data_IF_155510533570
#
_entry.id   IF_155510533570
#
_cell.length_a   1.000
_cell.length_b   1.000
_cell.length_c   1.000
_cell.angle_alpha   90.00
_cell.angle_beta   90.00
_cell.angle_gamma   90.00
#
_symmetry.space_group_name_H-M   'P 1'
#
loop_
_entity.id
_entity.type
_entity.pdbx_description
1 polymer ?
#
# COMPACT_ATOMS: atom_id res chain seq x y z
N UNK A 1 -19.83 42.10 -53.21
CA UNK A 1 -20.22 41.59 -51.86
C UNK A 1 -19.22 40.65 -51.24
N UNK A 2 -19.06 41.07 -49.89
CA UNK A 2 -18.56 39.61 -48.78
C UNK A 2 -17.99 38.38 -49.47
N UNK A 3 -17.02 37.85 -49.12
CA UNK A 3 -16.08 38.09 -48.16
C UNK A 3 -14.94 36.97 -48.21
N UNK A 4 -13.88 37.32 -47.64
CA UNK A 4 -12.62 36.37 -47.64
C UNK A 4 -12.73 35.22 -46.06
N UNK A 5 -12.14 33.91 -46.72
CA UNK A 5 -12.24 32.94 -45.56
C UNK A 5 -10.36 32.63 -45.66
N UNK A 6 -9.57 33.09 -44.26
CA UNK A 6 -8.11 32.41 -44.40
C UNK A 6 -8.11 32.01 -43.06
N UNK A 7 -7.10 31.25 -42.94
CA UNK A 7 -7.07 30.43 -41.45
C UNK A 7 -7.18 30.50 -40.19
N UNK A 8 -7.97 29.73 -39.49
CA UNK A 8 -7.77 29.89 -38.36
C UNK A 8 -6.64 29.61 -37.27
N UNK A 9 -5.85 30.42 -36.89
CA UNK A 9 -4.66 29.99 -36.01
C UNK A 9 -5.25 30.31 -34.37
N UNK A 10 -4.93 29.84 -34.11
CA UNK A 10 -5.32 29.71 -32.09
C UNK A 10 -3.69 29.92 -31.67
N UNK A 11 -3.69 31.19 -32.00
CA UNK A 11 -2.44 31.82 -30.54
C UNK A 11 -2.61 30.90 -29.35
N UNK A 12 -1.43 30.83 -28.38
CA UNK A 12 -1.66 30.01 -26.72
C UNK A 12 -2.73 30.38 -26.17
N UNK A 13 -3.27 29.87 -25.11
CA UNK A 13 -4.09 30.00 -23.97
C UNK A 13 -2.64 29.53 -22.48
N UNK A 14 -1.94 30.47 -21.88
CA UNK A 14 -1.67 29.85 -20.51
C UNK A 14 -2.59 29.57 -20.00
N UNK A 15 -2.57 28.69 -19.25
CA UNK A 15 -3.67 27.78 -18.12
C UNK A 15 -2.80 28.39 -17.30
N UNK A 16 -3.52 29.32 -16.16
CA UNK A 16 -3.11 29.32 -14.67
C UNK A 16 -3.87 28.10 -13.72
N UNK A 17 -2.79 28.24 -12.56
CA UNK A 17 -3.20 27.77 -11.51
C UNK A 17 -4.33 28.46 -10.80
N UNK A 18 -5.49 27.27 -10.10
CA UNK A 18 -6.47 27.62 -9.40
C UNK A 18 -6.47 27.02 -8.28
N UNK A 19 -5.87 27.93 -7.38
CA UNK A 19 -6.36 27.89 -6.08
C UNK A 19 -7.49 27.62 -5.66
N UNK A 20 -8.64 27.01 -4.91
CA UNK A 20 -9.99 27.25 -4.61
C UNK A 20 -9.85 27.32 -2.90
N UNK A 21 -9.97 28.64 -2.31
CA UNK A 21 -10.13 28.73 -0.91
C UNK A 21 -11.60 28.70 -0.44
N UNK A 22 -11.26 27.77 0.47
CA UNK A 22 -12.91 27.62 1.50
C UNK A 22 -13.04 28.31 2.12
N UNK A 23 -14.01 30.09 2.62
CA UNK A 23 -14.12 30.17 3.49
C UNK A 23 -14.82 29.95 4.14
N UNK A 24 -14.95 29.09 5.26
CA UNK A 24 -15.72 28.82 6.64
C UNK A 24 -14.72 29.18 7.91
N UNK A 25 -14.46 30.85 8.29
CA UNK A 25 -13.88 31.40 9.05
C UNK A 25 -14.23 30.47 10.43
N UNK A 26 -13.15 29.66 11.16
CA UNK A 26 -13.21 29.15 12.56
C UNK A 26 -11.69 29.14 12.93
N UNK A 27 -11.20 30.24 13.72
CA UNK A 27 -10.12 30.53 13.93
C UNK A 27 -9.81 29.41 15.23
N UNK A 28 -9.66 28.19 15.55
CA UNK A 28 -9.41 26.85 16.51
C UNK A 28 -7.48 27.70 17.08
N UNK A 29 -7.18 27.94 18.04
CA UNK A 29 -5.74 27.65 18.76
C UNK A 29 -5.59 26.09 18.13
N UNK A 30 -4.41 25.57 17.28
CA UNK A 30 -4.37 24.65 17.00
C UNK A 30 -2.63 24.03 17.56
N UNK A 31 -3.01 23.71 18.76
CA UNK A 31 -1.48 23.52 19.25
C UNK A 31 -0.84 22.25 18.62
N UNK A 32 0.21 22.71 18.06
CA UNK A 32 1.16 22.03 17.69
C UNK A 32 1.56 20.65 18.39
N UNK A 33 1.83 19.19 17.36
CA UNK A 33 1.99 18.21 18.65
C UNK A 33 3.90 18.19 19.40
N UNK A 34 3.60 17.96 20.53
CA UNK A 34 5.05 17.81 20.81
C UNK A 34 5.70 16.59 20.70
N UNK A 35 6.74 16.88 19.68
CA UNK A 35 7.72 15.98 19.63
C UNK A 35 9.12 15.55 20.60
N UNK A 36 9.52 14.48 20.89
CA UNK A 36 10.88 14.50 21.55
C UNK A 36 11.87 15.48 21.37
N UNK A 37 12.08 16.44 21.94
CA UNK A 37 12.85 17.59 21.89
C UNK A 37 14.32 17.56 21.28
N UNK A 38 14.94 16.23 22.04
CA UNK A 38 16.06 16.18 21.67
C UNK A 38 16.80 15.59 20.39
N UNK A 39 15.84 15.47 19.49
CA UNK A 39 16.17 14.52 18.60
C UNK A 39 15.95 15.43 16.67
N UNK A 40 15.45 16.64 17.27
CA UNK A 40 14.73 17.46 15.62
C UNK A 40 15.01 18.88 15.95
N UNK A 41 15.61 19.47 16.41
CA UNK A 41 15.99 21.03 16.53
C UNK A 41 16.08 21.26 15.48
N UNK A 42 15.93 22.66 14.99
CA UNK A 42 15.89 23.52 13.54
C UNK A 42 16.85 23.53 13.36
N UNK A 43 18.20 23.84 13.61
CA UNK A 43 19.24 24.04 13.65
C UNK A 43 20.17 22.41 13.46
N UNK A 44 19.96 21.18 13.75
CA UNK A 44 20.13 20.33 12.85
C UNK A 44 19.47 20.00 12.09
N UNK A 45 18.46 20.66 11.74
CA UNK A 45 17.85 20.49 10.14
C UNK A 45 18.33 21.07 9.34
N UNK A 46 18.38 22.45 10.11
CA UNK A 46 19.09 23.41 8.89
C UNK A 46 20.53 22.85 8.55
N UNK A 47 21.49 22.60 9.64
CA UNK A 47 23.25 21.84 9.19
C UNK A 47 22.72 20.27 8.24
N UNK A 48 21.59 19.61 8.09
CA UNK A 48 21.69 18.64 7.49
C UNK A 48 21.84 19.20 6.09
N UNK A 49 20.67 20.15 5.94
CA UNK A 49 20.03 20.85 4.41
C UNK A 49 21.59 21.84 3.96
N UNK A 50 22.54 22.60 4.74
CA UNK A 50 23.68 23.19 4.09
C UNK A 50 24.50 21.83 3.82
N UNK A 51 24.83 20.71 4.42
CA UNK A 51 25.32 19.55 4.28
C UNK A 51 25.43 18.75 2.83
N UNK A 52 23.76 18.83 2.67
CA UNK A 52 23.34 18.22 1.45
C UNK A 52 23.82 19.10 0.28
N UNK A 53 23.37 20.47 0.28
CA UNK A 53 23.70 21.40 -0.66
C UNK A 53 24.59 21.64 -1.52
N UNK A 54 26.44 21.14 -0.16
CA UNK A 54 27.66 20.95 -0.58
C UNK A 54 27.72 19.58 -0.96
N UNK A 55 26.87 18.75 -0.89
CA UNK A 55 27.46 17.39 -2.15
C UNK A 55 27.44 17.75 -3.63
N UNK A 56 27.97 17.25 -4.45
CA UNK A 56 28.37 17.69 -5.89
C UNK A 56 27.41 16.27 -5.86
N UNK A 57 26.46 17.44 -7.29
CA UNK A 57 25.35 17.16 -8.16
C UNK A 57 25.54 15.50 -8.89
N UNK A 58 26.15 14.65 -8.26
CA UNK A 58 26.45 13.02 -8.68
C UNK A 58 24.83 12.56 -9.59
N UNK A 59 24.91 11.08 -10.29
CA UNK A 59 23.97 11.06 -11.14
C UNK A 59 22.93 9.82 -10.38
N UNK A 60 22.72 10.71 -8.71
CA UNK A 60 22.12 9.80 -7.53
C UNK A 60 20.83 10.20 -7.07
N UNK A 61 19.66 9.84 -7.73
CA UNK A 61 18.36 10.53 -7.48
C UNK A 61 17.91 11.11 -6.23
N UNK A 62 18.44 10.08 -5.47
CA UNK A 62 17.80 10.34 -3.73
C UNK A 62 18.22 11.54 -3.29
N UNK A 63 20.17 11.68 -3.76
CA UNK A 63 20.63 13.06 -3.20
C UNK A 63 19.70 14.55 -4.00
N UNK A 64 19.08 14.17 -5.15
CA UNK A 64 18.42 15.26 -5.84
C UNK A 64 17.09 15.56 -5.18
N UNK A 65 16.33 14.52 -4.72
CA UNK A 65 15.17 14.28 -4.29
C UNK A 65 15.21 15.02 -2.73
N UNK A 66 16.32 14.93 -1.99
CA UNK A 66 16.56 15.40 -0.56
C UNK A 66 16.69 16.93 -0.80
N UNK A 67 17.79 17.36 -2.03
CA UNK A 67 17.95 18.73 -2.10
C UNK A 67 17.28 19.86 -2.42
N UNK A 68 15.98 19.18 -3.29
CA UNK A 68 14.68 19.57 -3.49
C UNK A 68 14.00 20.08 -2.59
N UNK A 69 13.71 19.16 -1.82
CA UNK A 69 13.12 19.21 -0.53
C UNK A 69 14.03 20.53 0.66
N UNK A 70 14.82 20.04 0.68
CA UNK A 70 15.86 21.39 1.45
C UNK A 70 15.43 22.88 0.89
N UNK A 71 15.59 23.05 -0.73
CA UNK A 71 15.11 24.19 -1.23
C UNK A 71 13.84 24.69 -0.74
N UNK A 72 12.48 23.64 -0.85
CA UNK A 72 11.37 24.22 -0.78
C UNK A 72 10.91 23.98 0.71
N UNK A 73 12.00 23.67 1.77
CA UNK A 73 11.98 23.84 2.94
C UNK A 73 12.03 25.23 3.10
N UNK A 74 13.42 25.67 2.88
CA UNK A 74 13.79 27.27 2.93
C UNK A 74 13.12 28.38 1.84
N UNK A 75 12.64 28.12 0.90
CA UNK A 75 11.69 28.79 0.11
C UNK A 75 9.99 28.97 1.33
N UNK A 76 9.93 27.96 1.81
CA UNK A 76 8.40 27.49 3.01
C UNK A 76 8.89 28.57 3.85
N UNK A 77 10.27 28.85 4.13
CA UNK A 77 10.07 29.15 5.91
C UNK A 77 10.03 28.48 6.71
N UNK A 78 10.47 27.06 6.37
CA UNK A 78 10.25 25.91 7.79
C UNK A 78 11.75 26.03 8.41
N UNK A 79 12.89 26.61 7.81
CA UNK A 79 14.41 26.30 8.41
C UNK A 79 14.86 27.26 9.20
N UNK A 80 15.35 27.82 10.21
CA UNK A 80 16.17 29.26 10.58
C UNK A 80 17.53 29.72 9.76
N UNK A 81 17.57 30.91 9.36
CA UNK A 81 19.35 31.24 9.15
C UNK A 81 20.06 30.71 9.97
N UNK A 82 20.91 30.14 8.63
CA UNK A 82 22.28 29.54 9.13
C UNK A 82 22.58 30.13 10.45
N UNK A 83 23.19 31.59 10.37
CA UNK A 83 23.44 32.91 11.30
C UNK A 83 23.35 32.76 12.66
N UNK A 84 21.80 32.20 12.80
CA UNK A 84 21.12 31.97 14.12
C UNK A 84 21.55 30.83 14.63
N UNK A 85 21.84 29.56 14.03
CA UNK A 85 22.50 28.50 14.35
C UNK A 85 24.23 28.33 14.87
N UNK A 86 24.97 29.26 14.56
CA UNK A 86 26.48 29.75 15.21
C UNK A 86 26.24 29.57 16.50
N UNK A 87 25.25 30.44 17.41
CA UNK A 87 25.18 30.26 18.92
C UNK A 87 25.55 29.06 19.46
N UNK A 88 26.25 29.23 20.36
CA UNK A 88 26.48 27.12 21.14
C UNK A 88 25.58 27.47 22.04
N UNK A 89 24.88 26.34 21.95
CA UNK A 89 23.70 26.68 22.80
C UNK A 89 22.18 26.65 22.25
N UNK A 90 21.96 26.94 21.17
CA UNK A 90 20.68 27.25 21.12
C UNK A 90 19.61 26.47 20.83
N UNK A 91 18.76 26.05 21.34
CA UNK A 91 17.51 25.23 20.60
C UNK A 91 16.66 25.89 20.36
N UNK A 92 16.54 26.35 18.37
CA UNK A 92 15.11 27.39 17.89
C UNK A 92 14.03 26.62 18.22
N UNK A 93 13.08 26.95 18.81
CA UNK A 93 11.84 26.28 18.23
C UNK A 93 10.94 26.58 17.55
N UNK A 94 9.67 25.87 16.94
CA UNK A 94 9.02 26.58 15.63
C UNK A 94 8.37 27.93 16.04
N UNK A 95 8.09 28.39 16.80
CA UNK A 95 7.38 29.87 17.54
C UNK A 95 8.28 30.77 16.97
N UNK A 96 9.56 30.88 16.83
CA UNK A 96 10.65 31.60 16.38
C UNK A 96 11.10 31.93 15.07
N UNK A 97 10.23 30.87 13.85
CA UNK A 97 10.83 31.53 12.78
C UNK A 97 9.71 32.61 11.62
N UNK A 98 8.64 32.02 12.16
CA UNK A 98 7.23 33.48 11.90
C UNK A 98 7.26 34.85 11.66
N UNK A 99 8.29 35.00 10.75
CA UNK A 99 8.36 36.38 9.70
C UNK A 99 9.03 36.05 8.33
N UNK A 100 7.58 35.72 7.36
CA UNK A 100 7.22 36.75 5.98
C UNK A 100 5.73 35.93 5.14
N UNK A 101 5.05 37.52 5.06
CA UNK A 101 3.97 37.10 3.62
C UNK A 101 3.16 35.89 3.48
N UNK A 102 2.33 36.06 3.98
CA UNK A 102 0.97 35.11 3.21
C UNK A 102 0.59 35.58 2.20
N UNK A 103 1.35 34.51 1.24
CA UNK A 103 0.97 34.68 -0.44
C UNK A 103 1.01 33.60 -1.11
N UNK A 104 0.70 33.74 -2.40
CA UNK A 104 0.27 32.51 -3.32
C UNK A 104 1.12 31.55 -3.80
N UNK A 105 2.56 32.01 -3.62
CA UNK A 105 3.96 31.40 -3.89
C UNK A 105 3.99 30.59 -2.72
N UNK A 106 3.69 31.22 -1.42
CA UNK A 106 4.02 29.80 -0.08
C UNK A 106 2.79 28.45 -0.39
N UNK A 107 1.71 28.84 -0.70
CA UNK A 107 1.03 27.32 -0.67
C UNK A 107 1.52 26.62 -1.88
N UNK A 108 1.73 27.28 -3.47
CA UNK A 108 2.20 26.72 -4.00
C UNK A 108 3.52 25.78 -3.64
N UNK A 109 4.21 26.75 -3.24
CA UNK A 109 5.65 25.96 -2.57
C UNK A 109 5.15 24.83 -1.60
N UNK A 110 4.44 25.24 -0.88
CA UNK A 110 4.07 24.13 0.38
C UNK A 110 3.25 22.94 -0.40
N UNK A 111 2.75 23.03 -1.60
CA UNK A 111 2.25 21.82 -2.66
C UNK A 111 3.21 21.53 -3.13
N UNK A 112 4.39 21.64 -3.20
CA UNK A 112 5.86 21.45 -4.05
C UNK A 112 6.33 20.90 -3.31
N UNK A 113 6.26 20.86 -2.45
CA UNK A 113 7.40 20.21 -1.16
C UNK A 113 6.69 19.09 -0.59
N UNK A 114 4.86 18.82 -0.71
CA UNK A 114 4.40 17.92 -0.27
C UNK A 114 4.85 16.81 -1.69
N UNK A 115 4.80 17.13 -2.47
CA UNK A 115 5.18 16.19 -3.98
C UNK A 115 6.57 16.04 -3.99
N UNK A 116 7.44 16.49 -3.10
CA UNK A 116 8.56 15.89 -3.01
C UNK A 116 8.92 15.38 -1.95
N UNK A 117 7.96 15.40 -0.58
CA UNK A 117 8.17 14.60 0.40
C UNK A 117 7.47 13.29 0.46
N UNK A 118 6.53 13.06 -0.85
CA UNK A 118 5.67 11.89 -1.26
C UNK A 118 6.44 11.11 -2.28
N UNK A 119 7.88 11.65 -2.64
CA UNK A 119 9.02 11.07 -3.43
C UNK A 119 9.95 10.32 -2.35
N UNK A 120 9.90 11.36 -1.22
CA UNK A 120 11.10 10.74 -0.50
C UNK A 120 10.68 9.89 0.69
N UNK A 121 9.54 9.68 1.28
CA UNK A 121 8.21 8.64 1.47
C UNK A 121 8.54 7.11 0.94
N UNK A 122 8.60 7.08 -0.45
CA UNK A 122 9.30 6.32 -1.47
C UNK A 122 10.69 6.38 -1.11
N UNK A 123 11.35 6.54 -0.32
CA UNK A 123 12.99 5.66 0.03
C UNK A 123 13.09 4.83 0.88
N UNK A 124 14.52 4.26 1.15
CA UNK A 124 14.19 3.10 2.02
C UNK A 124 15.08 3.80 3.57
N UNK A 125 14.34 3.77 4.54
CA UNK A 125 15.02 3.82 6.10
C UNK A 125 16.88 3.31 6.26
N UNK A 126 16.85 2.44 5.75
CA UNK A 126 17.99 1.34 6.31
C UNK A 126 19.55 1.51 6.51
N UNK A 127 19.65 2.59 5.73
CA UNK A 127 20.77 2.86 5.88
C UNK A 127 21.31 4.49 5.16
N UNK A 128 20.36 5.21 5.67
CA UNK A 128 20.49 6.77 5.21
C UNK A 128 20.39 7.07 5.90
N UNK A 129 21.64 8.45 6.59
CA UNK A 129 21.62 9.42 7.77
C UNK A 129 20.41 10.15 7.59
N UNK A 130 20.38 10.76 6.37
CA UNK A 130 19.30 12.47 5.55
C UNK A 130 17.74 11.83 6.02
N UNK A 131 17.66 10.43 6.20
CA UNK A 131 16.26 10.30 5.80
C UNK A 131 14.89 10.59 7.36
N UNK A 132 15.30 10.96 8.29
CA UNK A 132 14.79 10.82 9.42
C UNK A 132 14.93 12.55 9.61
N UNK A 133 15.49 13.68 9.49
CA UNK A 133 15.88 15.19 8.78
C UNK A 133 14.81 15.21 8.04
N UNK A 134 14.67 14.40 6.49
CA UNK A 134 13.53 15.24 5.70
C UNK A 134 12.58 14.99 6.16
N UNK A 135 11.95 13.63 6.49
CA UNK A 135 10.54 13.48 7.18
C UNK A 135 10.35 13.74 8.22
N UNK A 136 11.22 14.67 8.84
CA UNK A 136 10.87 15.58 9.96
C UNK A 136 10.13 16.69 9.42
N UNK A 137 10.92 17.73 8.35
CA UNK A 137 10.81 18.72 7.33
C UNK A 137 9.52 18.52 6.95
N UNK A 138 8.94 17.25 6.04
CA UNK A 138 7.91 17.04 5.68
C UNK A 138 6.66 17.02 6.71
N UNK A 139 6.93 17.05 7.86
CA UNK A 139 5.91 16.78 8.75
C UNK A 139 5.61 18.16 9.48
N UNK A 140 7.12 19.02 9.14
CA UNK A 140 6.48 20.62 9.43
C UNK A 140 5.73 20.97 8.69
N UNK A 141 6.08 20.87 7.00
CA UNK A 141 5.02 21.14 5.80
C UNK A 141 3.70 21.25 6.00
N UNK A 142 3.31 19.81 6.22
CA UNK A 142 2.09 19.18 6.59
C UNK A 142 0.95 20.02 7.62
N UNK A 143 2.13 20.30 9.18
CA UNK A 143 1.64 21.40 10.15
C UNK A 143 1.33 22.50 9.45
N UNK A 144 2.08 23.27 8.96
CA UNK A 144 1.87 24.63 8.10
C UNK A 144 1.12 24.67 7.26
N UNK A 145 0.69 23.59 6.23
CA UNK A 145 -0.27 23.57 5.36
C UNK A 145 -1.74 23.09 6.67
N UNK A 146 -1.55 22.82 7.21
CA UNK A 146 -3.31 22.91 8.30
C UNK A 146 -3.48 24.21 8.62
N UNK A 147 -2.50 24.84 9.66
CA UNK A 147 -2.57 26.08 10.31
C UNK A 147 -2.63 27.33 9.39
N UNK A 148 -2.53 27.26 8.05
CA UNK A 148 -3.06 28.02 6.83
C UNK A 148 -4.48 28.18 5.95
N UNK A 149 -4.97 27.20 6.64
CA UNK A 149 -6.08 27.12 5.90
C UNK A 149 -6.30 25.97 4.57
N UNK A 150 -5.85 24.45 5.16
CA UNK A 150 -6.43 23.35 4.61
C UNK A 150 -5.64 23.43 3.12
N UNK A 151 -4.72 23.74 2.65
CA UNK A 151 -4.24 23.89 1.44
C UNK A 151 -4.52 22.65 0.50
N UNK A 152 -5.44 22.13 -0.28
CA UNK A 152 -6.00 21.49 -1.03
C UNK A 152 -4.54 20.63 -2.51
N UNK A 153 -3.65 20.22 -2.25
CA UNK A 153 -2.69 19.68 -3.59
C UNK A 153 -3.43 18.78 -3.84
N UNK A 154 -3.65 18.98 -5.79
CA UNK A 154 -4.62 18.15 -6.09
C UNK A 154 -3.41 17.51 -7.53
N UNK A 155 -3.37 16.41 -7.55
CA UNK A 155 -2.29 15.94 -8.52
C UNK A 155 -3.01 16.03 -10.12
N UNK A 156 -2.33 16.19 -11.15
CA UNK A 156 -2.58 15.83 -12.15
C UNK A 156 -2.96 14.47 -13.21
N UNK A 157 -3.91 14.32 -13.55
CA UNK A 157 -4.36 13.04 -14.20
C UNK A 157 -3.36 12.99 -15.63
N UNK A 158 -2.84 11.44 -15.69
CA UNK A 158 -1.64 11.08 -16.91
C UNK A 158 -3.05 11.38 -17.80
N UNK A 159 -3.05 12.29 -19.18
CA UNK A 159 -3.70 12.09 -19.96
C UNK A 159 -3.07 10.62 -20.83
N UNK A 160 -4.15 10.42 -21.86
CA UNK A 160 -3.98 8.95 -22.75
C UNK A 160 -2.66 9.60 -24.17
N UNK A 161 -2.10 9.03 -24.36
CA UNK A 161 -1.31 8.46 -25.17
C UNK A 161 -1.58 8.15 -26.31
N UNK A 162 -2.21 9.01 -27.12
CA UNK A 162 -2.72 8.27 -28.91
C UNK A 162 -1.24 8.18 -29.52
N UNK A 163 -1.40 7.39 -29.62
CA UNK A 163 -0.17 7.01 -30.74
C UNK A 163 -0.80 6.95 -32.55
N UNK A 164 -0.68 8.12 -33.17
CA UNK A 164 -1.12 7.69 -34.45
C UNK A 164 0.17 7.63 -35.40
N UNK A 165 -0.01 6.66 -36.03
CA UNK A 165 1.48 6.52 -37.66
C UNK A 165 1.13 7.44 -38.87
N UNK A 166 2.25 8.19 -39.24
CA UNK A 166 2.25 8.48 -40.75
C UNK A 166 3.57 8.35 -40.85
N UNK A 167 3.71 8.42 -42.27
CA UNK A 167 5.38 8.12 -42.93
C UNK A 167 5.41 8.81 -44.03
N UNK A 168 7.02 9.01 -44.31
CA UNK A 168 7.26 9.02 -45.86
C UNK A 168 8.70 9.93 -45.58
N UNK A 169 9.43 9.85 -46.94
CA UNK A 169 10.78 9.85 -47.47
C UNK A 169 10.64 11.52 -48.05
N UNK A 170 11.21 11.91 -48.74
CA UNK A 170 12.85 12.02 -48.53
C UNK A 170 13.70 13.36 -49.05
N UNK A 171 14.76 14.31 -48.67
CA UNK A 171 16.11 13.76 -49.07
C UNK A 171 16.97 14.93 -49.01
N UNK A 172 18.09 14.55 -49.00
CA UNK A 172 19.21 15.93 -49.64
C UNK A 172 20.28 16.79 -48.97
N UNK A 173 21.72 15.87 -48.82
CA UNK A 173 22.61 16.54 -48.57
C UNK A 173 23.68 18.10 -48.63
N UNK A 174 24.05 17.72 -46.90
CA UNK A 174 24.88 18.92 -46.76
C UNK A 174 26.14 18.64 -45.82
N UNK A 175 27.15 19.04 -46.08
CA UNK A 175 28.82 18.58 -44.83
C UNK A 175 28.86 19.88 -43.93
N UNK A 176 29.80 19.68 -43.40
CA UNK A 176 29.86 19.80 -42.28
C UNK A 176 29.71 21.61 -41.67
N UNK A 177 29.43 21.32 -40.18
CA UNK A 177 29.91 22.74 -39.15
C UNK A 177 29.40 22.38 -37.85
N UNK A 178 30.68 22.27 -36.86
CA UNK A 178 30.23 21.53 -35.25
C UNK A 178 29.77 22.74 -35.24
N UNK A 179 28.86 21.97 -33.91
CA UNK A 179 27.74 22.36 -32.87
C UNK A 179 27.09 21.27 -32.00
N UNK A 180 27.65 20.22 -31.28
CA UNK A 180 26.87 19.70 -30.10
C UNK A 180 25.70 20.37 -29.26
N UNK A 181 24.93 20.51 -29.80
CA UNK A 181 23.43 21.09 -29.33
C UNK A 181 22.85 19.82 -28.48
N UNK A 182 22.13 19.79 -27.76
CA UNK A 182 21.66 18.91 -26.67
C UNK A 182 20.67 17.59 -27.57
N UNK A 183 21.20 16.50 -27.60
CA UNK A 183 20.21 15.68 -27.76
C UNK A 183 20.13 14.16 -26.69
N UNK A 184 18.72 14.96 -26.44
CA UNK A 184 18.67 13.74 -24.72
C UNK A 184 18.45 12.70 -24.57
N UNK A 185 19.49 12.26 -24.03
CA UNK A 185 19.93 10.53 -23.93
C UNK A 185 19.06 10.07 -22.87
N UNK A 186 18.21 9.05 -24.04
CA UNK A 186 17.11 8.40 -23.60
C UNK A 186 17.99 7.23 -22.65
N UNK A 187 17.93 7.58 -21.21
CA UNK A 187 18.65 6.60 -20.05
C UNK A 187 17.63 5.68 -19.85
N UNK A 188 17.87 4.34 -19.90
CA UNK A 188 17.32 3.34 -19.44
C UNK A 188 17.14 2.68 -18.33
N UNK A 189 16.28 3.94 -17.28
CA UNK A 189 16.46 3.29 -15.47
C UNK A 189 16.35 2.02 -15.62
N UNK A 190 17.54 1.98 -14.69
CA UNK A 190 17.45 0.54 -13.84
C UNK A 190 16.66 0.89 -12.53
N UNK A 191 15.10 0.89 -12.90
CA UNK A 191 14.03 1.22 -11.91
C UNK A 191 14.14 0.18 -10.46
N UNK A 192 14.83 0.49 -9.46
CA UNK A 192 14.91 -0.16 -8.18
C UNK A 192 13.35 0.50 -7.29
N UNK A 193 12.23 -0.85 -6.71
CA UNK A 193 11.15 0.11 -6.58
C UNK A 193 11.14 -0.13 -4.83
N UNK A 194 10.31 1.20 -4.14
CA UNK A 194 9.63 0.60 -3.09
C UNK A 194 8.15 0.40 -2.72
N UNK A 195 7.68 -0.32 -1.65
CA UNK A 195 6.74 -0.74 -1.75
C UNK A 195 6.29 -0.98 -0.22
N UNK A 196 4.96 -0.50 -0.36
CA UNK A 196 4.39 -0.95 1.26
C UNK A 196 4.40 -2.20 1.87
N UNK A 197 4.08 -2.17 2.83
CA UNK A 197 4.20 -3.39 3.98
C UNK A 197 3.02 -4.30 3.65
N UNK A 198 2.28 -3.89 3.80
CA UNK A 198 1.24 -4.34 2.99
C UNK A 198 -0.61 -3.16 2.78
N UNK A 199 -1.83 -4.09 1.95
CA UNK A 199 -2.92 -3.08 1.97
C UNK A 199 -3.29 -1.69 2.65
N UNK A 200 -2.93 -2.07 4.59
CA UNK A 200 -3.51 -1.02 4.98
C UNK A 200 -2.75 0.62 4.94
N UNK A 201 -1.44 0.73 4.34
CA UNK A 201 -0.97 1.81 3.85
C UNK A 201 -1.26 2.29 2.55
N UNK A 202 -1.56 1.28 1.80
CA UNK A 202 -1.72 1.55 0.05
C UNK A 202 -2.97 2.46 0.86
N UNK A 203 -4.05 1.74 1.24
CA UNK A 203 -5.41 2.58 1.60
C UNK A 203 -5.03 3.84 2.33
N UNK A 204 -4.40 4.23 3.41
CA UNK A 204 -3.63 5.60 4.06
C UNK A 204 -3.83 5.97 2.65
N UNK A 205 -2.58 5.89 1.84
CA UNK A 205 -1.57 6.84 0.72
C UNK A 205 -2.83 7.41 -0.38
N UNK A 206 -3.70 6.15 -0.41
CA UNK A 206 -4.72 6.34 -1.74
C UNK A 206 -5.57 7.40 -0.81
N UNK A 207 -6.12 7.52 -0.22
CA UNK A 207 -7.18 8.28 0.73
C UNK A 207 -6.71 9.98 1.08
N UNK A 208 -5.66 9.95 0.79
CA UNK A 208 -4.98 11.82 0.63
C UNK A 208 -5.43 11.66 -0.67
N UNK A 209 -5.13 11.50 -1.47
CA UNK A 209 -5.45 11.90 -2.96
C UNK A 209 -6.68 11.78 -3.73
N UNK A 210 -8.12 10.53 -3.03
CA UNK A 210 -9.10 10.39 -3.42
C UNK A 210 -9.68 9.17 -2.78
N UNK A 211 -10.54 8.62 -3.70
CA UNK A 211 -11.03 7.23 -3.52
C UNK A 211 -10.16 5.97 -3.47
N UNK A 212 -10.09 5.69 -2.09
CA UNK A 212 -9.20 4.08 -2.44
C UNK A 212 -10.20 3.16 -3.53
N UNK A 213 -9.28 2.57 -4.11
CA UNK A 213 -9.89 0.97 -4.90
C UNK A 213 -9.31 -0.01 -4.90
N UNK A 214 -10.05 -0.88 -4.80
CA UNK A 214 -9.75 -2.68 -4.65
C UNK A 214 -9.31 -2.96 -5.98
N UNK A 215 -8.63 -3.68 -5.68
CA UNK A 215 -7.36 -4.30 -6.85
C UNK A 215 -5.96 -4.70 -6.31
N UNK A 216 -5.46 -5.13 -7.83
CA UNK A 216 -4.12 -6.14 -7.23
C UNK A 216 -2.93 -4.95 -6.85
N UNK A 217 -2.10 -4.91 -6.01
CA UNK A 217 -0.94 -4.22 -5.80
C UNK A 217 0.47 -5.15 -5.77
N UNK A 218 1.70 -4.36 -5.16
CA UNK A 218 2.56 -4.86 -5.13
C UNK A 218 2.93 -4.54 -3.41
N UNK A 219 3.31 -5.26 -2.42
CA UNK A 219 3.94 -5.09 -1.03
C UNK A 219 5.36 -5.82 -1.02
N UNK A 220 5.91 -5.26 0.25
CA UNK A 220 7.10 -5.61 0.71
C UNK A 220 7.05 -5.77 1.59
N UNK A 221 6.47 -6.63 2.51
CA UNK A 221 6.62 -6.86 4.24
C UNK A 221 8.08 -6.81 4.62
N UNK A 222 8.41 -6.10 5.93
CA UNK A 222 9.83 -5.96 6.60
C UNK A 222 10.54 -7.39 6.57
N UNK A 223 11.76 -7.42 5.73
CA UNK A 223 12.45 -8.72 5.71
C UNK A 223 11.66 -9.18 4.68
N UNK A 224 10.70 -9.07 3.50
CA UNK A 224 10.44 -9.66 2.55
C UNK A 224 11.17 -9.54 1.16
N UNK A 225 11.14 -10.16 0.08
CA UNK A 225 10.74 -9.65 -1.19
C UNK A 225 9.55 -9.44 -1.18
N UNK A 226 9.80 -8.42 -2.84
CA UNK A 226 8.36 -8.14 -3.35
C UNK A 226 7.34 -9.24 -3.55
N UNK A 227 5.66 -9.02 -3.58
CA UNK A 227 4.70 -9.73 -4.12
C UNK A 227 3.27 -9.49 -4.00
N UNK A 228 2.74 -9.75 -4.85
CA UNK A 228 1.31 -9.47 -5.59
C UNK A 228 0.19 -9.74 -4.50
N UNK A 229 -0.54 -8.79 -4.06
CA UNK A 229 -1.79 -9.26 -3.46
C UNK A 229 -2.93 -8.41 -4.38
N UNK A 230 -3.93 -8.84 -3.22
CA UNK A 230 -5.26 -7.66 -3.69
C UNK A 230 -5.43 -7.39 -2.33
N UNK A 231 -6.13 -6.05 -2.62
CA UNK A 231 -6.34 -5.53 -1.40
C UNK A 231 -7.93 -5.18 -2.01
N UNK A 232 -8.43 -5.62 -1.01
CA UNK A 232 -10.15 -4.79 -0.61
C UNK A 232 -10.25 -3.78 0.18
N UNK A 233 -10.57 -2.66 -0.66
CA UNK A 233 -10.41 -1.08 0.15
C UNK A 233 -12.27 -1.12 0.01
N UNK A 234 -13.10 -1.71 0.41
CA UNK A 234 -14.23 -1.73 0.17
C UNK A 234 -15.14 -2.09 1.70
N UNK A 235 -14.57 -3.08 1.77
CA UNK A 235 -15.07 -3.93 2.46
C UNK A 235 -14.52 -3.67 4.24
N UNK A 236 -15.98 -3.40 4.92
CA UNK A 236 -15.15 -2.74 6.61
C UNK A 236 -14.63 -1.92 6.16
N UNK A 237 -14.55 -0.72 6.14
CA UNK A 237 -13.32 0.00 6.14
C UNK A 237 -12.07 0.07 5.05
N UNK A 238 -12.15 -0.73 4.17
CA UNK A 238 -10.73 -1.86 3.27
C UNK A 238 -9.41 -1.53 4.13
N UNK A 239 -8.71 -1.54 3.26
CA UNK A 239 -6.90 -1.89 3.68
C UNK A 239 -6.65 -3.14 4.16
N UNK A 240 -7.93 -4.42 3.71
CA UNK A 240 -7.51 -5.70 3.48
C UNK A 240 -6.86 -5.92 2.48
N UNK A 241 -5.32 -6.91 3.41
CA UNK A 241 -4.66 -7.73 2.48
C UNK A 241 -5.54 -9.23 2.46
N UNK A 242 -6.18 -9.58 1.21
CA UNK A 242 -6.08 -10.38 0.80
C UNK A 242 -5.31 -11.79 0.96
N UNK A 243 -5.71 -12.70 1.65
CA UNK A 243 -4.82 -14.30 1.99
C UNK A 243 -4.97 -15.46 0.65
N UNK A 244 -6.59 -15.67 1.24
CA UNK A 244 -7.31 -16.94 0.23
C UNK A 244 -8.16 -16.26 -0.47
N UNK A 245 -8.88 -16.80 -1.84
CA UNK A 245 -9.96 -16.23 -2.32
C UNK A 245 -10.30 -17.57 -2.91
N UNK A 246 -11.61 -18.06 -2.87
CA UNK A 246 -12.48 -19.48 -3.80
C UNK A 246 -13.73 -18.34 -4.38
N UNK A 247 -14.40 -19.06 -5.60
CA UNK A 247 -15.60 -18.65 -5.73
C UNK A 247 -15.85 -18.91 -7.22
N UNK A 248 -14.75 -20.18 -8.26
CA UNK A 248 -15.21 -20.98 -9.26
C UNK A 248 -15.09 -22.27 -9.36
N UNK A 249 -13.38 -22.75 -8.63
CA UNK A 249 -13.10 -23.85 -8.95
C UNK A 249 -12.41 -24.03 -9.84
N UNK A 250 -11.71 -22.93 -10.60
CA UNK A 250 -10.39 -22.47 -11.77
C UNK A 250 -9.27 -23.35 -11.26
N UNK A 251 -9.03 -23.57 -9.88
CA UNK A 251 -7.43 -23.74 -9.64
C UNK A 251 -8.23 -25.47 -8.16
N UNK A 252 -6.95 -26.32 -8.39
CA UNK A 252 -7.40 -27.34 -7.25
C UNK A 252 -6.80 -26.89 -6.36
N UNK A 253 -6.96 -26.92 -4.83
CA UNK A 253 -6.48 -26.45 -3.81
C UNK A 253 -5.78 -28.28 -3.28
N UNK A 254 -6.19 -29.00 -3.01
CA UNK A 254 -5.57 -30.26 -3.26
C UNK A 254 -4.33 -30.34 -3.84
N UNK A 255 -3.29 -29.74 -3.14
CA UNK A 255 -1.47 -29.53 -3.55
C UNK A 255 -0.90 -29.71 -2.22
N UNK A 256 0.48 -29.92 -2.72
CA UNK A 256 1.84 -30.20 -1.83
C UNK A 256 1.92 -29.11 -0.58
N UNK A 257 2.63 -29.54 -0.21
CA UNK A 257 2.97 -28.58 1.45
C UNK A 257 3.88 -27.44 0.62
N UNK A 258 4.88 -27.96 -0.47
CA UNK A 258 5.55 -26.69 -0.84
C UNK A 258 4.52 -25.86 -1.93
N UNK A 259 3.48 -25.93 -2.31
CA UNK A 259 2.97 -25.17 -3.08
C UNK A 259 1.84 -24.04 -2.24
N UNK A 260 1.55 -24.96 -0.88
CA UNK A 260 1.05 -24.10 0.54
C UNK A 260 2.23 -23.43 1.00
N UNK A 261 3.67 -23.25 1.09
CA UNK A 261 4.53 -22.76 1.76
C UNK A 261 4.47 -21.40 0.88
N UNK A 262 4.98 -21.59 -1.01
CA UNK A 262 5.14 -20.78 -0.99
C UNK A 262 4.10 -19.34 -2.30
N UNK A 263 2.82 -20.18 -2.25
CA UNK A 263 1.51 -19.91 -2.81
C UNK A 263 1.51 -20.27 -4.08
N UNK A 264 0.22 -20.15 -4.73
CA UNK A 264 -0.71 -20.70 -5.67
C UNK A 264 -1.64 -19.97 -6.36
N UNK A 265 -1.91 -19.50 -7.49
CA UNK A 265 -3.36 -18.72 -7.94
C UNK A 265 -2.51 -17.86 -8.97
N UNK A 266 -3.76 -16.59 -8.22
CA UNK A 266 -4.08 -15.06 -9.30
C UNK A 266 -4.55 -13.99 -8.04
N UNK A 267 -3.81 -13.24 -7.94
CA UNK A 267 -4.27 -11.96 -6.71
C UNK A 267 -5.42 -11.52 -7.72
N UNK A 268 -5.54 -11.82 -8.78
CA UNK A 268 -7.07 -10.99 -9.33
C UNK A 268 -8.38 -12.45 -9.51
N UNK A 269 -8.05 -13.57 -8.59
CA UNK A 269 -8.83 -14.69 -9.21
C UNK A 269 -9.09 -15.65 -7.98
N UNK A 270 -9.08 -17.19 -8.36
CA UNK A 270 -8.87 -17.77 -6.95
C UNK A 270 -7.22 -17.68 -6.82
N UNK A 271 -6.78 -17.97 -5.67
CA UNK A 271 -5.57 -17.79 -4.89
C UNK A 271 -5.50 -18.48 -3.53
N UNK A 272 -3.67 -18.88 -3.47
CA UNK A 272 -3.55 -18.75 -1.84
C UNK A 272 -2.49 -17.88 -1.73
N UNK A 273 -1.83 -17.33 -0.96
CA UNK A 273 -0.85 -16.40 -0.46
C UNK A 273 0.35 -16.66 -0.43
N UNK A 274 0.51 -18.01 0.21
CA UNK A 274 1.61 -18.72 0.65
C UNK A 274 1.79 -18.32 2.28
N UNK A 275 2.04 -19.90 2.85
CA UNK A 275 2.43 -19.43 4.69
C UNK A 275 3.67 -18.54 4.46
N UNK A 276 4.91 -18.59 3.72
CA UNK A 276 6.05 -17.74 4.17
C UNK A 276 5.36 -16.41 3.74
N UNK A 277 4.60 -15.78 3.16
CA UNK A 277 4.30 -14.54 2.80
C UNK A 277 3.18 -14.14 3.97
N UNK A 278 2.21 -14.71 4.54
CA UNK A 278 1.59 -15.00 5.23
C UNK A 278 2.39 -14.46 6.42
N UNK A 279 2.93 -15.40 7.17
CA UNK A 279 4.28 -15.12 8.25
C UNK A 279 4.82 -13.88 8.45
N UNK A 280 5.61 -13.35 7.02
CA UNK A 280 6.52 -12.08 7.05
C UNK A 280 5.33 -11.14 7.23
N UNK A 281 4.19 -11.09 6.74
CA UNK A 281 2.87 -10.01 6.95
C UNK A 281 2.94 -9.90 8.08
N UNK A 282 2.42 -10.74 9.01
CA UNK A 282 1.77 -11.47 10.30
C UNK A 282 2.81 -11.41 11.67
N UNK A 283 4.27 -11.14 10.79
CA UNK A 283 5.26 -10.82 11.90
C UNK A 283 5.19 -9.37 12.38
N UNK A 284 5.04 -8.34 11.75
CA UNK A 284 5.01 -7.70 11.86
C UNK A 284 4.55 -6.49 12.79
N UNK A 285 3.42 -6.60 12.91
CA UNK A 285 2.26 -6.28 13.99
C UNK A 285 1.15 -7.25 14.45
N UNK A 286 -0.05 -6.98 14.89
CA UNK A 286 -0.93 -7.67 15.33
C UNK A 286 -2.04 -7.50 14.28
N UNK A 287 -2.16 -8.52 13.59
CA UNK A 287 -3.42 -8.11 12.38
C UNK A 287 -4.43 -8.98 12.66
N UNK A 288 -5.84 -8.43 12.68
CA UNK A 288 -6.69 -9.38 12.42
C UNK A 288 -7.11 -10.12 11.08
N UNK A 289 -8.15 -10.84 11.55
CA UNK A 289 -8.80 -11.79 10.45
C UNK A 289 -10.23 -11.53 9.90
N UNK A 290 -10.60 -11.38 8.87
CA UNK A 290 -11.86 -10.74 8.23
C UNK A 290 -12.05 -12.25 7.41
N UNK A 291 -12.94 -13.09 7.79
CA UNK A 291 -13.43 -14.19 7.05
C UNK A 291 -14.60 -13.89 6.05
N UNK A 292 -15.40 -13.84 4.52
CA UNK A 292 -16.49 -13.60 4.05
C UNK A 292 -16.69 -15.08 3.37
N UNK A 293 -17.92 -15.49 3.50
CA UNK A 293 -18.24 -16.63 3.20
C UNK A 293 -19.97 -16.27 2.42
N UNK A 294 -20.40 -17.41 1.01
CA UNK A 294 -21.26 -17.04 0.80
C UNK A 294 -21.55 -18.94 -0.21
N UNK A 295 -22.84 -18.79 0.28
CA UNK A 295 -23.37 -20.01 0.03
C UNK A 295 -24.59 -19.81 -1.41
N UNK A 296 -24.62 -21.32 -1.89
CA UNK A 296 -25.57 -21.64 -2.96
C UNK A 296 -26.62 -21.23 -3.46
N UNK A 297 -27.25 -20.49 -2.34
CA UNK A 297 -28.54 -19.71 -2.06
C UNK A 297 -27.73 -18.35 -2.11
N UNK A 298 -26.75 -18.12 -2.45
CA UNK A 298 -26.46 -16.29 -1.98
C UNK A 298 -26.43 -15.94 -0.57
N UNK A 299 -27.01 -16.62 0.37
CA UNK A 299 -26.18 -15.82 1.97
C UNK A 299 -25.16 -15.70 1.61
N UNK A 300 -24.21 -14.24 2.56
CA UNK A 300 -23.55 -13.95 2.64
C UNK A 300 -23.54 -13.81 4.57
N UNK A 301 -22.59 -13.95 5.16
CA UNK A 301 -21.94 -14.17 6.35
C UNK A 301 -20.13 -14.17 6.39
N UNK A 302 -20.48 -13.37 7.87
CA UNK A 302 -18.42 -13.12 8.12
C UNK A 302 -18.12 -13.43 9.07
N UNK A 303 -16.94 -13.83 9.55
CA UNK A 303 -16.54 -14.00 10.67
C UNK A 303 -14.83 -13.55 10.99
N UNK A 304 -14.80 -12.78 11.89
CA UNK A 304 -13.57 -11.98 12.19
C UNK A 304 -12.68 -12.62 13.58
N UNK A 305 -11.64 -12.40 13.80
CA UNK A 305 -10.95 -12.43 15.02
C UNK A 305 -9.72 -11.57 14.85
N UNK A 306 -9.86 -11.07 16.23
CA UNK A 306 -9.37 -9.68 16.85
C UNK A 306 -7.63 -9.87 16.55
N UNK A 307 -7.44 -11.04 16.71
CA UNK A 307 -5.67 -11.60 15.90
C UNK A 307 -5.68 -12.93 15.02
N UNK A 308 -4.89 -12.63 14.14
CA UNK A 308 -4.29 -13.58 13.27
C UNK A 308 -2.83 -13.45 13.20
N UNK A 309 -2.62 -14.92 13.32
CA UNK A 309 -0.53 -14.89 13.09
C UNK A 309 -0.60 -16.52 12.70
N UNK A 310 0.14 -15.86 11.74
CA UNK A 310 1.03 -17.55 11.10
C UNK A 310 2.43 -17.76 11.71
N UNK A 311 2.95 -19.13 12.16
CA UNK A 311 4.59 -18.75 12.82
C UNK A 311 5.40 -19.47 12.06
N UNK A 312 6.21 -19.39 12.33
CA UNK A 312 7.74 -19.02 11.32
C UNK A 312 7.78 -20.66 11.73
N UNK A 313 9.31 -20.87 10.78
CA UNK A 313 10.09 -21.93 10.35
C UNK A 313 8.55 -23.26 9.74
N UNK A 314 9.28 -24.12 9.52
CA UNK A 314 8.44 -25.16 8.83
C UNK A 314 7.12 -25.46 9.96
N UNK A 315 6.55 -24.77 10.38
CA UNK A 315 5.13 -25.65 11.31
C UNK A 315 4.19 -24.91 10.67
N UNK A 316 4.44 -23.05 10.13
CA UNK A 316 2.94 -22.02 10.22
C UNK A 316 2.32 -22.22 10.96
N UNK A 317 2.67 -22.33 12.21
CA UNK A 317 1.54 -22.63 13.61
C UNK A 317 0.66 -21.77 13.91
N UNK A 318 -1.05 -22.00 13.33
CA UNK A 318 -2.26 -20.65 13.40
C UNK A 318 -2.10 -20.43 15.10
N UNK A 319 -2.66 -18.91 15.03
CA UNK A 319 -2.51 -18.07 16.45
C UNK A 319 -3.90 -17.58 16.25
N UNK A 320 -4.81 -17.19 16.94
CA UNK A 320 -6.26 -16.82 16.75
C UNK A 320 -6.74 -16.12 17.79
N UNK A 321 -7.19 -15.07 17.87
CA UNK A 321 -7.54 -13.90 18.84
C UNK A 321 -9.16 -13.79 19.13
N UNK A 322 -9.90 -13.43 19.54
CA UNK A 322 -11.49 -13.50 20.22
C UNK A 322 -12.00 -12.96 19.04
N UNK A 323 -12.47 -14.51 18.65
CA UNK A 323 -14.02 -14.22 17.31
C UNK A 323 -15.16 -13.29 17.27
N UNK A 324 -15.46 -13.01 16.73
CA UNK A 324 -16.95 -11.85 16.81
C UNK A 324 -17.64 -12.54 15.03
N UNK A 325 -18.64 -11.75 14.91
CA UNK A 325 -19.50 -11.89 13.63
C UNK A 325 -20.91 -13.24 13.57
N UNK A 326 -20.93 -13.55 12.41
CA UNK A 326 -22.27 -13.78 11.91
C UNK A 326 -22.22 -15.12 10.99
N UNK A 327 -21.33 -15.27 11.15
CA UNK A 327 -20.68 -17.12 10.13
C UNK A 327 -20.79 -18.16 10.94
N UNK A 328 -20.51 -17.55 12.21
CA UNK A 328 -20.34 -18.91 13.49
C UNK A 328 -19.08 -18.88 13.84
N UNK A 329 -18.23 -19.21 14.98
CA UNK A 329 -16.93 -19.95 15.07
C UNK A 329 -16.45 -21.09 14.26
N UNK A 330 -16.28 -21.12 12.95
CA UNK A 330 -15.24 -22.40 12.42
C UNK A 330 -13.89 -22.68 12.07
N UNK A 331 -12.97 -21.62 13.29
CA UNK A 331 -11.26 -21.41 13.35
C UNK A 331 -10.85 -21.67 14.66
N UNK A 332 -11.72 -21.00 15.88
CA UNK A 332 -11.04 -21.06 17.04
C UNK A 332 -10.72 -22.63 17.38
N UNK A 333 -11.34 -23.89 16.77
CA UNK A 333 -11.28 -25.14 16.91
C UNK A 333 -9.50 -25.29 16.20
N UNK A 334 -9.17 -24.64 15.16
CA UNK A 334 -7.68 -25.24 14.84
C UNK A 334 -6.48 -24.39 15.30
N UNK A 335 -7.18 -23.07 16.58
CA UNK A 335 -5.94 -22.63 17.01
C UNK A 335 -4.87 -22.99 18.19
N UNK A 336 -3.92 -22.80 17.57
CA UNK A 336 -2.56 -23.14 18.44
C UNK A 336 -2.07 -24.73 17.48
N UNK A 337 -2.71 -25.48 15.92
CA UNK A 337 -2.55 -26.06 14.85
C UNK A 337 -1.37 -26.02 14.65
N UNK A 338 -0.67 -26.66 13.79
CA UNK A 338 0.14 -26.46 12.67
C UNK A 338 -0.43 -26.82 11.41
N UNK A 339 0.49 -26.78 10.31
CA UNK A 339 -0.21 -26.67 8.85
C UNK A 339 0.26 -27.74 8.19
N UNK A 340 -0.97 -28.98 7.91
CA UNK A 340 -1.17 -29.91 7.18
C UNK A 340 -1.21 -29.98 5.80
N UNK A 341 -0.63 -30.63 5.12
CA UNK A 341 -0.78 -31.25 3.38
C UNK A 341 -0.95 -32.81 3.23
N UNK A 342 -0.88 -33.18 2.18
CA UNK A 342 -1.58 -34.34 1.74
C UNK A 342 -0.06 -34.81 1.76
N UNK A 343 1.29 -34.55 1.50
CA UNK A 343 2.36 -35.25 1.51
C UNK A 343 3.13 -34.77 3.04
N UNK A 344 2.29 -33.98 3.64
CA UNK A 344 2.72 -33.71 5.08
C UNK A 344 2.37 -33.67 6.54
N UNK A 345 1.97 -34.64 6.92
CA UNK A 345 0.98 -34.61 7.87
C UNK A 345 2.00 -34.10 9.03
N UNK A 346 0.82 -33.01 9.75
CA UNK A 346 0.87 -32.27 10.87
C UNK A 346 0.38 -31.65 12.00
N UNK A 347 -0.96 -32.84 11.67
CA UNK A 347 -1.98 -32.91 12.98
C UNK A 347 -2.45 -33.94 13.75
N UNK A 348 -3.40 -33.22 14.73
CA UNK A 348 -3.87 -34.50 16.10
C UNK A 348 -4.35 -35.75 15.68
N UNK A 349 -4.98 -35.98 14.90
CA UNK A 349 -5.20 -37.35 13.99
C UNK A 349 -3.99 -38.93 14.18
N UNK A 350 -4.50 -39.91 14.35
CA UNK A 350 -3.78 -40.90 13.65
C UNK A 350 -3.36 -41.54 12.42
N UNK A 351 -4.05 -39.92 11.10
CA UNK A 351 -3.19 -39.77 10.03
C UNK A 351 -3.70 -39.08 9.73
N UNK A 352 -3.18 -38.28 8.01
CA UNK A 352 -3.43 -37.13 7.74
C UNK A 352 -4.61 -36.75 6.82
N UNK A 353 -5.02 -35.72 8.17
CA UNK A 353 -6.15 -35.11 7.48
C UNK A 353 -6.31 -34.24 6.01
N UNK A 354 -5.50 -34.27 5.96
CA UNK A 354 -5.40 -33.41 4.14
C UNK A 354 -5.21 -34.36 3.16
N UNK A 355 -5.05 -35.62 3.51
CA UNK A 355 -5.06 -37.06 2.28
C UNK A 355 -6.15 -37.37 2.03
N UNK A 356 -7.03 -37.45 3.78
CA UNK A 356 -8.41 -38.48 3.45
C UNK A 356 -9.20 -37.67 3.11
N UNK A 357 -10.29 -38.58 2.28
CA UNK A 357 -11.43 -38.34 1.37
C UNK A 357 -11.08 -37.77 -0.09
N UNK A 358 -9.90 -38.38 -0.46
CA UNK A 358 -9.37 -37.88 -1.55
C UNK A 358 -9.06 -36.27 -1.77
N UNK A 359 -8.74 -36.20 -0.75
CA UNK A 359 -7.73 -34.94 -0.64
C UNK A 359 -8.65 -33.33 0.11
N UNK A 360 -8.70 -33.14 1.73
CA UNK A 360 -9.57 -32.23 1.88
C UNK A 360 -8.26 -30.94 1.63
N UNK A 361 -7.53 -30.53 0.68
CA UNK A 361 -6.41 -29.50 0.38
C UNK A 361 -5.64 -28.85 2.24
N UNK A 362 -4.80 -28.37 2.14
CA UNK A 362 -3.96 -27.70 3.36
C UNK A 362 -4.93 -26.92 4.47
N UNK A 363 -4.50 -27.61 5.63
CA UNK A 363 -5.32 -26.87 6.60
C UNK A 363 -4.26 -26.33 8.11
N UNK A 364 -4.53 -25.74 8.78
CA UNK A 364 -4.61 -25.71 10.28
C UNK A 364 -5.08 -27.28 11.13
N UNK A 365 -5.23 -27.93 10.45
CA UNK A 365 -6.19 -30.01 11.38
C UNK A 365 -5.59 -30.04 12.53
N UNK A 366 -6.53 -30.79 13.08
CA UNK A 366 -6.66 -30.88 14.68
C UNK A 366 -7.22 -32.70 14.39
N UNK A 367 -8.18 -32.86 15.02
CA UNK A 367 -8.64 -34.34 14.70
C UNK A 367 -9.47 -34.34 13.67
N UNK A 368 -8.88 -33.54 12.68
CA UNK A 368 -9.59 -33.32 11.51
C UNK A 368 -10.30 -31.97 11.08
N UNK A 369 -11.02 -31.71 10.24
CA UNK A 369 -11.58 -30.50 10.36
C UNK A 369 -12.64 -30.30 9.20
N UNK A 370 -13.61 -28.98 9.12
CA UNK A 370 -13.72 -27.91 8.00
C UNK A 370 -12.82 -27.41 7.82
N UNK A 371 -12.53 -26.99 6.44
CA UNK A 371 -11.67 -26.67 5.61
C UNK A 371 -12.09 -25.77 4.66
N UNK A 372 -11.57 -24.31 4.10
CA UNK A 372 -12.17 -23.25 2.99
C UNK A 372 -11.29 -23.61 2.03
N UNK A 373 -10.11 -24.67 1.49
CA UNK A 373 -9.46 -25.06 0.95
C UNK A 373 -9.56 -26.53 0.62
N UNK A 374 -10.71 -26.88 0.57
CA UNK A 374 -11.14 -28.00 0.03
C UNK A 374 -11.49 -27.58 -1.15
N UNK A 375 -11.83 -29.05 -1.70
CA UNK A 375 -12.56 -29.36 -3.24
C UNK A 375 -13.59 -28.10 -3.57
N UNK A 376 -13.28 -27.28 -4.88
CA UNK A 376 -14.55 -26.60 -5.49
C UNK A 376 -15.68 -27.66 -5.84
N UNK A 377 -16.56 -28.08 -5.25
CA UNK A 377 -18.10 -28.64 -6.37
C UNK A 377 -19.03 -27.55 -6.13
N UNK A 378 -19.92 -28.26 -7.21
CA UNK A 378 -21.06 -27.02 -7.76
C UNK A 378 -22.15 -27.98 -6.64
N UNK A 379 -23.36 -27.22 -6.86
CA UNK A 379 -24.64 -28.17 -6.79
C UNK A 379 -24.91 -29.41 -7.68
N UNK A 380 -24.21 -29.18 -8.83
CA UNK A 380 -24.33 -30.28 -9.76
C UNK A 380 -23.37 -32.05 -9.86
N UNK A 381 -22.64 -31.24 -9.21
CA UNK A 381 -21.17 -32.36 -8.95
C UNK A 381 -21.58 -33.15 -7.46
N UNK A 382 -23.12 -32.92 -6.62
CA UNK A 382 -22.82 -33.71 -5.27
C UNK A 382 -23.60 -35.42 -5.61
N UNK A 383 -22.08 -36.33 -5.40
CA UNK A 383 -22.98 -37.24 -5.51
C UNK A 383 -23.32 -37.86 -3.97
N UNK A 384 -22.73 -39.62 -3.74
CA UNK A 384 -23.39 -39.81 -2.87
C UNK A 384 -22.28 -39.88 -1.92
N UNK A 385 -20.47 -39.56 -2.42
CA UNK A 385 -19.11 -40.51 -1.85
C UNK A 385 -18.58 -38.97 -2.42
N UNK A 386 -19.36 -37.70 -2.72
CA UNK A 386 -17.88 -36.09 -2.36
C UNK A 386 -17.95 -36.10 -1.23
N UNK A 387 -16.73 -35.65 -0.84
CA UNK A 387 -16.41 -34.90 -0.18
C UNK A 387 -16.89 -33.39 0.85
N UNK A 388 -15.97 -32.62 1.89
CA UNK A 388 -16.73 -31.76 2.57
C UNK A 388 -16.75 -30.47 1.53
N UNK A 389 -15.56 -30.37 0.58
CA UNK A 389 -15.47 -29.14 -0.49
C UNK A 389 -15.16 -28.25 0.69
N UNK A 390 -15.00 -27.24 -0.01
CA UNK A 390 -15.22 -25.40 0.84
C UNK A 390 -16.19 -25.30 2.26
N UNK A 391 -15.84 -25.55 3.15
CA UNK A 391 -17.18 -25.64 4.30
C UNK A 391 -16.68 -25.08 5.45
N UNK A 392 -17.53 -24.37 5.74
CA UNK A 392 -17.58 -23.64 7.22
C UNK A 392 -18.28 -24.39 8.26
N UNK A 393 -18.04 -24.99 9.69
CA UNK A 393 -18.52 -25.58 10.03
C UNK A 393 -20.07 -25.19 10.85
N UNK A 394 -19.79 -23.92 11.13
CA UNK A 394 -20.99 -23.06 11.94
C UNK A 394 -21.65 -21.86 11.19
N UNK A 395 -21.30 -22.10 9.89
CA UNK A 395 -22.52 -21.34 9.08
C UNK A 395 -23.57 -21.87 8.54
N UNK A 396 -24.08 -23.00 8.51
CA UNK A 396 -25.44 -23.67 8.46
C UNK A 396 -25.79 -24.80 9.82
N UNK A 397 -26.63 -24.80 10.27
CA UNK A 397 -27.21 -25.41 11.10
C UNK A 397 -27.69 -26.75 10.95
N UNK A 398 -27.87 -26.69 9.20
CA UNK A 398 -28.39 -28.25 8.71
C UNK A 398 -26.42 -29.04 8.35
N UNK A 399 -26.74 -29.99 8.73
CA UNK A 399 -26.22 -30.87 8.84
C UNK A 399 -25.62 -31.15 7.36
N UNK A 400 -24.05 -31.67 7.06
CA UNK A 400 -23.17 -32.45 6.34
C UNK A 400 -23.36 -31.88 4.74
N UNK A 401 -24.39 -31.49 3.63
CA UNK A 401 -24.71 -30.89 2.77
C UNK A 401 -24.65 -29.81 1.90
N UNK A 402 -24.11 -28.85 2.79
CA UNK A 402 -23.63 -27.45 2.74
C UNK A 402 -22.21 -27.07 2.30
N UNK A 403 -21.53 -27.38 1.16
CA UNK A 403 -20.12 -26.86 0.48
C UNK A 403 -20.44 -25.46 -0.07
N UNK A 404 -19.59 -24.59 0.65
CA UNK A 404 -19.80 -22.94 0.09
C UNK A 404 -19.61 -23.22 -1.39
N UNK A 405 -20.15 -21.69 -2.03
CA UNK A 405 -20.05 -21.21 -3.20
C UNK A 405 -18.58 -20.12 -3.27
N UNK A 406 -18.48 -19.27 -2.51
CA UNK A 406 -17.44 -17.99 -2.53
C UNK A 406 -16.55 -18.59 -0.34
N UNK A 407 -15.41 -18.32 -0.65
CA UNK A 407 -14.91 -18.01 0.83
C UNK A 407 -13.54 -16.58 0.54
N UNK A 408 -13.28 -15.51 0.75
CA UNK A 408 -12.65 -15.12 1.23
C UNK A 408 -11.77 -14.72 2.44
N UNK A 409 -10.73 -14.92 2.50
CA UNK A 409 -9.93 -14.79 4.04
C UNK A 409 -8.93 -13.53 3.69
N UNK A 410 -8.65 -12.60 4.39
CA UNK A 410 -8.18 -11.44 4.17
C UNK A 410 -7.85 -10.77 5.72
N UNK A 411 -6.67 -9.76 5.78
CA UNK A 411 -6.05 -9.62 7.05
C UNK A 411 -5.59 -7.78 7.16
N UNK A 412 -5.61 -7.18 7.98
CA UNK A 412 -5.07 -5.69 8.62
C UNK A 412 -4.78 -5.70 9.80
N UNK A 413 -3.76 -4.45 9.61
CA UNK A 413 -3.10 -4.27 11.26
C UNK A 413 -4.67 -4.06 12.20
N UNK A 414 -4.94 -4.28 13.43
CA UNK A 414 -6.05 -4.34 14.33
C UNK A 414 -5.70 -3.17 14.75
N UNK A 415 -4.53 -1.87 14.86
CA UNK A 415 -4.82 -0.69 15.42
C UNK A 415 -4.93 0.07 14.18
N UNK A 416 -5.39 -0.36 12.73
CA UNK A 416 -6.10 0.85 11.56
C UNK A 416 -7.16 1.24 11.90
N UNK A 417 -6.78 2.61 11.70
CA UNK A 417 -8.34 3.35 11.78
C UNK A 417 -8.66 3.94 10.46
N UNK A 418 -10.07 3.93 10.00
CA UNK A 418 -10.56 4.67 8.93
C UNK A 418 -10.62 5.71 9.45
N UNK A 419 -9.99 7.50 8.50
CA UNK A 419 -10.05 8.53 8.53
C UNK A 419 -11.30 8.87 8.69
N UNK A 420 -12.22 9.34 9.89
CA UNK A 420 -13.53 9.94 9.95
C UNK A 420 -13.86 9.83 10.87
#
# INVERSE_FOLDING_TARGET
MIGNLPGVVWTGFTMLIVCQVSTTSAVAEANLPEGPRDANSLCKLRKTCTTLGNKFMDNESNLQAKQRICQLADQASLLPDETKCEEPGLELGLDEVTSMDDGEDLDKTLCDLSTSCLMLALTPHAQDPDHEPMKTICKLADGKMKAQNDITCKPIEPTKNVFGDEDSESDGGGELLENQDERPQVLTLSRTYYYFDDCSEIYAAQTLYGTPRSGVYTIRPVSSGAFSVYCDMDTDGGGWTVIQTRFDGTIHFNRRFNDYKYGFGSANGEYWLGLQNMYLVTAQNTYELHVELEDWSNNTRYAKYSSFRVGGGDNYQLSLGSYSGNAGDGLTYFNGMKFSAGDRDQDDWSGNCAAVYGGAGGWWYKGCGRTLNGPYFRPSDRTSQVGWGISWGAFSPSTYRYYLKKSKMMIRPADFRTGK
#
